data_IF_873136760170
#
_entry.id   IF_873136760170
#
_cell.length_a   1.000
_cell.length_b   1.000
_cell.length_c   1.000
_cell.angle_alpha   90.00
_cell.angle_beta   90.00
_cell.angle_gamma   90.00
#
_symmetry.space_group_name_H-M   'P 1'
#
loop_
_entity.id
_entity.type
_entity.pdbx_description
1 polymer ?
#
# COMPACT_ATOMS: atom_id res chain seq x y z
N UNK A 1 11.66 -30.43 14.13
CA UNK A 1 11.04 -29.13 13.49
C UNK A 1 9.36 -29.51 13.87
N UNK A 2 8.56 -28.76 14.07
CA UNK A 2 7.49 -28.81 13.70
C UNK A 2 6.80 -28.97 12.30
N UNK A 3 5.87 -29.65 11.83
CA UNK A 3 5.44 -29.40 10.43
C UNK A 3 3.93 -29.69 10.22
N UNK A 4 4.02 -28.42 9.35
CA UNK A 4 2.51 -28.04 9.07
C UNK A 4 2.11 -28.44 7.64
N UNK A 5 0.93 -28.75 7.17
CA UNK A 5 0.39 -28.84 5.82
C UNK A 5 -0.84 -27.61 5.49
N UNK A 6 -0.42 -27.01 4.38
CA UNK A 6 -1.59 -26.25 3.93
C UNK A 6 -2.34 -26.18 2.61
N UNK A 7 -2.71 -26.06 1.94
CA UNK A 7 -2.89 -25.51 0.45
C UNK A 7 -2.45 -24.77 -0.40
N UNK A 8 -2.60 -23.36 0.29
CA UNK A 8 -2.01 -22.42 0.23
C UNK A 8 -1.11 -21.58 1.74
N UNK A 9 0.21 -21.49 1.30
CA UNK A 9 0.78 -20.85 2.66
C UNK A 9 1.10 -19.52 1.64
N UNK A 10 0.81 -18.24 2.78
CA UNK A 10 1.31 -16.44 2.11
C UNK A 10 2.27 -16.45 3.57
N UNK A 11 3.18 -16.11 3.09
CA UNK A 11 4.03 -15.24 3.44
C UNK A 11 4.33 -13.75 3.60
N UNK A 12 3.75 -13.21 4.73
CA UNK A 12 3.65 -11.84 4.71
C UNK A 12 2.18 -11.66 5.14
N UNK A 13 1.45 -11.01 6.00
CA UNK A 13 0.11 -10.86 6.58
C UNK A 13 -0.02 -9.28 6.45
N UNK A 14 0.42 -8.66 5.60
CA UNK A 14 0.26 -6.96 4.65
C UNK A 14 -1.27 -7.40 4.24
N UNK A 15 -1.58 -6.11 3.78
CA UNK A 15 -3.32 -5.98 2.99
C UNK A 15 -3.20 -7.22 1.28
N UNK A 16 -1.77 -7.29 0.72
CA UNK A 16 -2.59 -8.69 -0.04
C UNK A 16 -2.04 -9.82 0.24
N UNK A 17 -1.57 -10.06 1.52
CA UNK A 17 -1.99 -11.66 2.02
C UNK A 17 -2.97 -11.46 3.08
N UNK A 18 -3.22 -10.49 3.77
CA UNK A 18 -4.65 -11.18 4.31
C UNK A 18 -5.86 -11.18 3.37
N UNK A 19 -5.70 -9.87 2.43
CA UNK A 19 -6.82 -10.45 1.40
C UNK A 19 -7.12 -11.70 0.31
N UNK A 20 -5.69 -12.06 0.48
CA UNK A 20 -5.64 -13.19 -0.29
C UNK A 20 -6.28 -14.43 0.57
N UNK A 21 -5.61 -14.12 1.72
CA UNK A 21 -6.25 -15.36 2.35
C UNK A 21 -7.66 -15.17 2.72
N UNK A 22 -8.22 -14.52 3.16
CA UNK A 22 -9.44 -13.97 3.11
C UNK A 22 -10.09 -14.56 1.72
N UNK A 23 -9.84 -14.69 0.95
CA UNK A 23 -10.55 -14.83 -0.21
C UNK A 23 -10.70 -16.02 -0.93
N UNK A 24 -9.03 -16.93 -0.54
CA UNK A 24 -8.87 -17.98 -0.91
C UNK A 24 -9.84 -18.86 0.32
N UNK A 25 -9.38 -18.90 1.60
CA UNK A 25 -10.25 -19.44 2.53
C UNK A 25 -12.25 -19.29 1.98
N UNK A 26 -12.43 -18.18 1.74
CA UNK A 26 -13.80 -18.16 1.40
C UNK A 26 -14.57 -18.91 0.50
N UNK A 27 -13.54 -18.81 -0.54
CA UNK A 27 -13.34 -20.00 -1.60
C UNK A 27 -13.20 -21.44 -1.57
N UNK A 28 -13.33 -22.02 -0.51
CA UNK A 28 -12.90 -23.40 -0.03
C UNK A 28 -11.52 -23.53 0.39
N UNK A 29 -10.32 -23.22 -0.14
CA UNK A 29 -9.02 -23.59 0.22
C UNK A 29 -8.46 -23.73 1.30
N UNK A 30 -7.92 -24.10 1.43
CA UNK A 30 -7.16 -24.61 2.85
C UNK A 30 -5.81 -22.98 3.16
N UNK A 31 -6.42 -22.02 4.13
CA UNK A 31 -4.78 -21.45 3.96
C UNK A 31 -4.00 -20.95 4.98
N UNK A 32 -3.18 -20.55 4.95
CA UNK A 32 -2.21 -20.56 6.07
C UNK A 32 -1.52 -19.12 5.78
N UNK A 33 -2.20 -18.02 6.48
CA UNK A 33 -0.97 -16.48 6.52
C UNK A 33 0.02 -16.68 7.46
N UNK A 34 1.22 -16.13 6.96
CA UNK A 34 2.02 -15.91 8.11
C UNK A 34 2.97 -14.74 8.36
N UNK A 35 2.90 -14.06 9.66
CA UNK A 35 2.81 -12.69 9.93
C UNK A 35 4.37 -12.69 10.73
N UNK A 36 5.23 -12.00 10.47
CA UNK A 36 6.37 -12.11 11.01
C UNK A 36 6.17 -11.31 12.91
N UNK A 37 5.73 -10.13 12.76
CA UNK A 37 5.33 -9.26 13.76
C UNK A 37 4.19 -10.03 15.07
N UNK A 38 4.12 -9.55 15.86
CA UNK A 38 3.07 -10.09 17.25
C UNK A 38 1.63 -9.71 16.68
N UNK A 39 1.84 -8.53 16.13
CA UNK A 39 0.59 -7.28 15.75
C UNK A 39 0.46 -6.69 14.47
N UNK A 40 -0.43 -6.07 14.38
CA UNK A 40 -0.52 -4.91 12.76
C UNK A 40 0.27 -3.76 13.18
N UNK A 41 0.06 -3.01 14.38
CA UNK A 41 0.49 -1.75 14.75
C UNK A 41 1.96 -1.60 14.38
N UNK A 42 1.95 -0.86 12.86
CA UNK A 42 3.13 -0.22 12.37
C UNK A 42 2.70 1.38 11.92
N UNK A 43 3.53 1.73 13.04
CA UNK A 43 3.70 3.38 12.31
C UNK A 43 3.89 4.26 11.53
N UNK A 44 3.18 5.13 10.69
CA UNK A 44 3.14 5.38 9.33
C UNK A 44 3.61 4.86 8.04
N UNK A 45 2.11 3.52 7.89
CA UNK A 45 2.11 3.26 6.65
C UNK A 45 0.84 2.94 5.97
N UNK A 46 0.70 2.70 5.17
CA UNK A 46 -0.82 2.55 4.28
C UNK A 46 -2.11 3.04 4.08
N UNK A 47 -1.93 4.51 4.94
CA UNK A 47 -3.17 5.12 5.52
C UNK A 47 -4.48 5.59 4.42
N UNK A 48 -4.27 4.91 3.41
CA UNK A 48 -5.36 5.63 2.61
C UNK A 48 -5.95 4.06 1.87
N UNK A 49 -7.35 4.05 1.94
CA UNK A 49 -8.03 2.86 1.29
C UNK A 49 -8.86 3.51 0.29
N UNK A 50 -8.51 3.36 -0.88
CA UNK A 50 -9.01 4.24 -2.31
C UNK A 50 -10.29 3.51 -2.73
N UNK A 51 -11.52 4.36 -3.16
CA UNK A 51 -13.12 4.02 -3.67
C UNK A 51 -12.55 2.16 -4.48
N UNK A 52 -11.88 2.09 -5.16
CA UNK A 52 -11.35 0.75 -5.67
C UNK A 52 -11.49 -0.48 -4.86
N UNK A 53 -10.78 -0.17 -3.58
CA UNK A 53 -10.58 -1.18 -2.87
C UNK A 53 -11.42 -1.16 -2.18
N UNK A 54 -12.92 -0.09 -1.56
CA UNK A 54 -13.94 0.47 -0.96
C UNK A 54 -14.85 -0.51 -1.65
N UNK A 55 -14.38 -0.66 -3.27
CA UNK A 55 -15.70 -1.44 -3.90
C UNK A 55 -15.68 -2.86 -3.91
N UNK A 56 -13.99 -2.79 -3.32
CA UNK A 56 -13.89 -4.58 -3.38
C UNK A 56 -14.41 -5.28 -1.76
N UNK A 57 -14.48 -4.39 -0.89
CA UNK A 57 -15.10 -3.99 0.70
C UNK A 57 -16.68 -4.54 0.21
N UNK A 58 -17.22 -3.59 -0.58
CA UNK A 58 -18.64 -3.87 -0.97
C UNK A 58 -19.08 -5.45 -1.21
N UNK A 59 -18.43 -5.54 -2.50
CA UNK A 59 -18.43 -7.17 -2.93
C UNK A 59 -18.59 -8.00 -2.05
N UNK A 60 -17.47 -8.01 -0.99
CA UNK A 60 -17.75 -8.92 -0.30
C UNK A 60 -18.68 -8.88 0.59
N UNK A 61 -19.70 -7.77 0.57
CA UNK A 61 -20.64 -7.67 1.95
C UNK A 61 -20.35 -7.00 3.22
N UNK A 62 -19.04 -6.49 2.68
CA UNK A 62 -18.28 -6.27 4.44
C UNK A 62 -18.55 -4.60 4.87
N UNK A 63 -18.89 -3.45 3.29
CA UNK A 63 -18.64 -2.39 3.42
C UNK A 63 -19.56 -1.89 4.43
N UNK A 64 -20.64 -2.20 5.06
CA UNK A 64 -21.21 -1.19 5.60
C UNK A 64 -20.95 -1.36 7.57
N UNK A 65 -20.18 -2.49 7.60
CA UNK A 65 -19.14 -3.05 9.09
C UNK A 65 -17.51 -2.63 9.06
N UNK A 66 -17.04 -2.63 7.97
CA UNK A 66 -15.94 -1.51 7.30
C UNK A 66 -16.14 0.12 7.64
N UNK A 67 -17.24 0.48 7.30
CA UNK A 67 -17.36 2.00 7.34
C UNK A 67 -17.87 2.45 8.51
N UNK A 68 -17.68 1.45 9.98
CA UNK A 68 -18.21 1.80 11.00
C UNK A 68 -16.95 2.32 11.89
N UNK A 69 -15.79 1.57 11.10
CA UNK A 69 -14.40 1.81 11.92
C UNK A 69 -13.54 3.16 11.93
N UNK A 70 -13.24 3.83 12.65
CA UNK A 70 -13.04 5.20 12.54
C UNK A 70 -12.17 5.52 11.89
N UNK A 71 -12.05 6.17 10.80
CA UNK A 71 -11.56 6.97 9.23
C UNK A 71 -12.35 8.09 9.31
N UNK A 72 -11.56 9.21 8.39
CA UNK A 72 -11.47 10.50 7.90
C UNK A 72 -11.60 10.20 6.09
N UNK A 73 -13.39 11.26 5.14
CA UNK A 73 -13.40 10.81 4.00
C UNK A 73 -12.60 11.87 3.93
N UNK A 74 -11.41 11.60 2.89
CA UNK A 74 -11.27 12.42 1.50
C UNK A 74 -11.75 12.47 0.29
N UNK A 75 -12.79 13.60 0.43
CA UNK A 75 -13.33 13.74 -0.83
C UNK A 75 -12.99 14.66 -2.50
N UNK A 76 -11.97 15.51 -2.20
CA UNK A 76 -11.09 16.25 -2.91
C UNK A 76 -9.30 15.82 -2.29
N UNK A 77 -9.22 15.87 -3.74
CA UNK A 77 -7.37 15.98 -3.86
C UNK A 77 -6.72 17.41 -3.93
N UNK A 78 -6.60 18.23 -3.06
CA UNK A 78 -6.11 19.50 -2.89
C UNK A 78 -4.67 19.37 -2.16
N UNK A 79 -4.25 20.85 -3.06
CA UNK A 79 -2.42 20.83 -2.50
C UNK A 79 -2.40 22.49 -2.50
N UNK A 80 -1.22 22.73 -2.17
CA UNK A 80 -1.22 24.49 -2.06
C UNK A 80 0.11 24.49 -2.51
N UNK A 81 0.12 25.22 -3.61
CA UNK A 81 1.67 25.30 -4.06
C UNK A 81 1.88 26.78 -4.32
N UNK A 82 3.21 27.20 -3.77
CA UNK A 82 3.36 28.99 -3.07
C UNK A 82 1.75 28.99 -2.35
N UNK A 83 1.55 30.42 -2.89
CA UNK A 83 0.08 30.70 -1.78
C UNK A 83 -1.05 30.44 -2.46
N UNK A 84 -1.21 29.54 -3.53
CA UNK A 84 -2.46 28.84 -3.81
C UNK A 84 -2.93 28.03 -3.45
N UNK A 85 -4.24 27.32 -3.26
CA UNK A 85 -4.66 26.37 -3.47
C UNK A 85 -5.79 26.34 -4.50
N UNK A 86 -5.15 24.68 -4.81
CA UNK A 86 -5.53 23.85 -6.37
C UNK A 86 -6.34 22.73 -5.53
N UNK A 87 -7.48 22.72 -5.99
CA UNK A 87 -8.06 21.08 -6.14
C UNK A 87 -8.27 20.76 -7.39
N UNK A 88 -7.00 19.63 -7.23
CA UNK A 88 -7.14 18.31 -8.54
C UNK A 88 -7.92 17.56 -8.70
N UNK A 89 -8.22 16.72 -7.79
CA UNK A 89 -9.06 16.01 -8.26
C UNK A 89 -10.17 15.75 -7.15
N UNK A 90 -11.55 15.77 -7.25
CA UNK A 90 -12.60 15.11 -7.01
C UNK A 90 -13.64 14.16 -7.22
N UNK A 91 -13.80 13.08 -6.04
CA UNK A 91 -13.97 12.18 -6.23
C UNK A 91 -15.74 11.92 -6.31
N UNK A 92 -16.54 13.21 -6.47
CA UNK A 92 -17.65 13.31 -6.58
C UNK A 92 -18.33 12.17 -7.77
N UNK A 93 -17.84 12.31 -9.03
CA UNK A 93 -18.04 11.50 -9.86
C UNK A 93 -17.22 10.15 -10.27
N UNK A 94 -16.30 9.62 -9.73
CA UNK A 94 -15.77 7.81 -9.67
C UNK A 94 -16.91 7.10 -9.62
N UNK A 95 -16.89 6.08 -10.98
CA UNK A 95 -17.92 4.99 -10.73
C UNK A 95 -17.45 3.98 -9.82
N UNK A 96 -18.11 4.48 -8.18
CA UNK A 96 -17.09 3.16 -7.56
C UNK A 96 -18.94 3.57 -6.39
N UNK A 97 -18.49 2.72 -5.54
CA UNK A 97 -19.84 2.88 -4.38
C UNK A 97 -19.53 4.26 -3.04
N UNK A 98 -17.94 4.31 -3.14
CA UNK A 98 -17.74 5.34 -2.07
C UNK A 98 -16.92 6.29 -2.83
N UNK A 99 -17.46 7.68 -2.92
CA UNK A 99 -16.75 8.99 -3.40
C UNK A 99 -15.78 9.63 -2.52
N UNK A 100 -14.99 8.55 -1.92
CA UNK A 100 -14.23 9.16 -0.88
C UNK A 100 -12.59 8.01 -1.31
N UNK A 101 -11.91 8.51 -0.41
CA UNK A 101 -10.52 7.82 0.20
C UNK A 101 -10.91 7.95 1.75
N UNK A 102 -11.08 6.37 2.52
CA UNK A 102 -11.08 6.33 3.68
C UNK A 102 -9.28 6.59 3.87
N UNK A 103 -9.33 7.41 4.99
CA UNK A 103 -7.93 7.69 5.89
C UNK A 103 -8.34 7.03 7.16
N UNK A 104 -7.28 6.08 7.13
CA UNK A 104 -7.10 5.61 8.51
C UNK A 104 -5.88 4.56 8.83
N UNK A 105 -5.51 4.43 9.94
CA UNK A 105 -4.35 3.43 10.18
C UNK A 105 -4.56 2.06 9.60
N UNK A 106 -3.55 1.30 8.69
CA UNK A 106 -3.27 0.72 8.37
C UNK A 106 -3.69 -0.54 9.59
N UNK A 107 -3.54 -0.78 10.29
CA UNK A 107 -3.93 -2.10 11.46
C UNK A 107 -5.13 -1.57 11.57
N UNK A 108 -6.04 -0.78 11.45
CA UNK A 108 -7.36 -0.85 11.30
C UNK A 108 -7.93 -2.23 10.29
N UNK A 109 -7.74 -1.63 9.18
CA UNK A 109 -7.94 -2.36 7.96
C UNK A 109 -7.56 -3.65 7.74
N UNK A 110 -6.66 -4.24 8.18
CA UNK A 110 -5.79 -5.04 8.83
C UNK A 110 -6.10 -6.18 9.74
N UNK A 111 -6.54 -5.19 11.04
CA UNK A 111 -7.75 -6.26 12.15
C UNK A 111 -8.81 -6.90 11.31
N UNK A 112 -9.86 -6.00 10.73
CA UNK A 112 -11.11 -6.12 10.58
C UNK A 112 -10.52 -7.19 9.25
N UNK A 113 -10.16 -7.32 8.63
CA UNK A 113 -10.01 -8.33 7.40
C UNK A 113 -9.45 -9.65 8.19
N UNK A 114 -8.49 -9.43 9.53
CA UNK A 114 -7.91 -10.27 9.88
C UNK A 114 -9.38 -11.48 10.55
N UNK A 115 -10.21 -10.62 11.43
CA UNK A 115 -11.37 -11.16 12.06
C UNK A 115 -12.39 -11.52 11.22
N UNK A 116 -12.60 -10.51 10.02
CA UNK A 116 -13.66 -11.27 8.82
C UNK A 116 -12.86 -12.82 8.48
N UNK A 117 -11.41 -13.30 8.48
CA UNK A 117 -11.38 -14.16 7.86
C UNK A 117 -10.89 -15.16 8.85
N UNK A 118 -11.33 -15.23 10.23
CA UNK A 118 -10.88 -15.76 11.65
C UNK A 118 -12.27 -16.88 11.47
N UNK A 119 -13.26 -15.81 10.93
CA UNK A 119 -15.11 -16.91 11.09
C UNK A 119 -14.92 -17.51 10.04
N UNK A 120 -14.09 -17.72 9.01
CA UNK A 120 -13.94 -18.44 7.80
C UNK A 120 -13.02 -20.07 8.45
N UNK A 121 -13.51 -21.53 8.64
CA UNK A 121 -13.30 -22.48 8.88
C UNK A 121 -11.56 -22.87 8.42
N UNK A 122 -11.37 -22.25 6.98
CA UNK A 122 -10.11 -23.02 6.54
C UNK A 122 -9.32 -21.15 6.13
N UNK A 123 -9.39 -19.92 7.12
CA UNK A 123 -8.50 -19.15 7.10
C UNK A 123 -7.62 -19.47 8.54
N UNK A 124 -6.69 -19.34 8.37
CA UNK A 124 -5.85 -19.30 9.26
C UNK A 124 -4.62 -18.10 9.54
N UNK A 125 -4.35 -18.09 10.78
CA UNK A 125 -3.10 -16.50 10.51
C UNK A 125 -2.22 -17.13 11.46
N UNK A 126 -0.83 -16.79 11.45
CA UNK A 126 0.10 -16.95 12.53
C UNK A 126 0.84 -15.49 12.48
N UNK A 127 0.48 -15.16 13.69
CA UNK A 127 1.74 -13.84 13.85
C UNK A 127 2.68 -14.68 14.73
N UNK A 128 4.20 -13.37 14.55
CA UNK A 128 5.30 -14.07 15.09
C UNK A 128 5.91 -15.35 14.39
N UNK A 129 5.90 -15.18 13.28
CA UNK A 129 5.90 -16.27 12.31
C UNK A 129 6.51 -15.84 11.00
N UNK A 130 8.17 -15.71 11.13
CA UNK A 130 8.20 -14.98 9.79
C UNK A 130 9.46 -16.74 8.73
N UNK A 131 9.09 -15.77 7.69
CA UNK A 131 9.17 -17.04 6.65
C UNK A 131 10.92 -16.76 6.23
N UNK A 132 12.02 -17.56 6.29
CA UNK A 132 13.12 -17.63 6.50
C UNK A 132 13.58 -18.22 5.29
N UNK A 133 13.29 -19.26 4.42
CA UNK A 133 13.71 -20.00 3.80
C UNK A 133 12.51 -20.59 2.82
N UNK A 134 12.69 -21.21 1.67
CA UNK A 134 11.96 -22.39 0.56
C UNK A 134 12.09 -23.61 0.91
N UNK A 135 10.69 -24.27 1.04
CA UNK A 135 11.22 -25.80 0.14
C UNK A 135 11.31 -26.15 -1.14
N UNK A 136 11.83 -26.48 -1.74
CA UNK A 136 11.62 -26.97 -3.12
C UNK A 136 12.24 -28.32 -3.78
N UNK A 137 12.16 -28.77 -4.23
CA UNK A 137 11.73 -30.38 -5.13
C UNK A 137 11.86 -29.99 -6.85
N UNK A 138 13.04 -30.34 -7.32
CA UNK A 138 12.84 -30.57 -8.84
C UNK A 138 12.43 -28.99 -9.35
N UNK A 139 12.68 -28.35 -8.87
CA UNK A 139 12.50 -26.84 -9.47
C UNK A 139 11.59 -26.20 -9.37
N UNK A 140 10.40 -26.82 -8.43
CA UNK A 140 8.99 -26.54 -7.87
C UNK A 140 9.38 -26.63 -6.52
N UNK A 141 8.40 -24.95 -5.89
CA UNK A 141 8.71 -24.66 -4.39
C UNK A 141 7.44 -25.82 -4.01
N UNK A 142 7.69 -26.14 -2.81
CA UNK A 142 6.98 -27.35 -1.94
C UNK A 142 6.39 -26.72 -0.71
N UNK A 143 7.02 -25.30 -0.28
CA UNK A 143 6.92 -25.28 1.06
C UNK A 143 7.57 -24.03 1.24
N UNK A 144 7.65 -23.86 2.83
CA UNK A 144 8.61 -22.60 3.33
C UNK A 144 8.74 -23.12 4.42
N UNK A 145 9.97 -23.10 5.07
CA UNK A 145 10.50 -22.85 6.45
C UNK A 145 10.35 -21.59 6.96
N UNK A 146 9.92 -21.06 8.63
CA UNK A 146 9.73 -20.12 9.20
C UNK A 146 10.40 -20.22 10.50
N UNK A 147 10.52 -19.14 11.20
CA UNK A 147 10.97 -19.09 12.65
C UNK A 147 9.54 -18.29 13.13
N UNK A 148 9.75 -19.23 14.22
CA UNK A 148 8.37 -18.86 15.49
C UNK A 148 9.51 -18.82 16.61
N UNK A 149 8.71 -18.14 17.95
CA UNK A 149 9.03 -18.21 19.22
C UNK A 149 8.91 -19.61 19.93
N UNK A 150 8.37 -20.63 19.20
CA UNK A 150 8.74 -21.79 19.53
C UNK A 150 9.66 -22.91 18.82
N UNK A 151 10.21 -22.23 17.87
CA UNK A 151 11.26 -22.80 17.16
C UNK A 151 11.39 -22.88 15.36
N UNK A 152 11.79 -23.62 14.92
CA UNK A 152 11.92 -23.50 13.11
C UNK A 152 10.81 -24.43 12.95
N UNK A 153 9.47 -24.34 12.25
CA UNK A 153 8.51 -24.41 11.16
C UNK A 153 8.53 -24.13 9.64
N UNK A 154 8.31 -26.16 9.46
CA UNK A 154 8.07 -26.35 8.47
C UNK A 154 6.61 -26.29 7.74
N UNK A 155 6.30 -25.72 6.80
CA UNK A 155 5.22 -25.33 6.11
C UNK A 155 5.07 -26.56 4.94
N UNK A 156 4.50 -27.49 4.18
CA UNK A 156 4.42 -28.03 2.99
C UNK A 156 3.00 -27.40 2.70
N UNK A 157 3.29 -26.71 1.07
CA UNK A 157 1.89 -26.35 0.44
C UNK A 157 2.05 -26.63 -0.64
N UNK A 158 0.90 -26.75 -1.69
CA UNK A 158 0.34 -26.81 -2.95
C UNK A 158 0.97 -25.27 -3.85
N UNK A 159 1.30 -24.43 -2.84
CA UNK A 159 1.13 -22.94 -3.86
C UNK A 159 1.87 -22.29 -2.09
N UNK A 160 2.81 -21.61 -2.97
CA UNK A 160 3.29 -20.93 -1.86
C UNK A 160 3.12 -19.36 -2.41
N UNK A 161 3.00 -18.39 -1.83
CA UNK A 161 2.62 -16.41 -2.02
C UNK A 161 3.38 -15.98 -1.09
N UNK A 162 4.64 -15.20 -1.92
CA UNK A 162 5.30 -14.32 -1.16
C UNK A 162 4.19 -12.75 -1.37
N UNK A 163 4.05 -12.37 -0.12
CA UNK A 163 3.54 -11.32 -0.07
C UNK A 163 3.57 -10.39 1.59
N UNK A 164 5.27 -10.46 1.54
CA UNK A 164 6.47 -9.95 2.45
C UNK A 164 6.69 -8.52 1.97
N UNK A 165 6.42 -8.23 1.09
CA UNK A 165 6.57 -6.65 1.26
C UNK A 165 7.88 -6.36 0.18
N UNK A 166 8.22 -5.01 0.56
CA UNK A 166 9.59 -4.70 -0.79
C UNK A 166 10.96 -5.00 -0.77
N UNK A 167 11.12 -6.00 0.79
CA UNK A 167 12.62 -6.74 1.08
C UNK A 167 11.82 -8.22 1.52
N UNK A 168 11.44 -8.59 0.49
CA UNK A 168 10.67 -10.06 0.00
C UNK A 168 11.99 -11.03 0.40
N UNK A 169 11.55 -11.52 1.43
CA UNK A 169 12.78 -12.94 1.47
C UNK A 169 12.23 -14.15 0.52
N UNK A 170 10.94 -14.13 0.38
CA UNK A 170 9.86 -15.26 -1.04
C UNK A 170 10.82 -14.96 -1.78
N UNK A 171 10.90 -13.48 -2.21
CA UNK A 171 11.21 -13.07 -3.93
C UNK A 171 12.76 -13.58 -3.94
N UNK A 172 13.27 -13.32 -2.85
CA UNK A 172 14.79 -13.50 -2.75
C UNK A 172 15.47 -14.77 -2.82
N UNK A 173 14.55 -15.96 -1.96
CA UNK A 173 15.13 -17.03 -2.04
C UNK A 173 14.71 -17.93 -3.32
N UNK A 174 13.38 -17.47 -3.82
CA UNK A 174 13.04 -17.84 -5.32
C UNK A 174 14.11 -17.60 -6.23
N UNK A 175 14.77 -16.67 -6.22
CA UNK A 175 15.75 -16.34 -7.08
C UNK A 175 15.47 -15.65 -8.31
N UNK A 176 14.27 -14.81 -7.99
CA UNK A 176 13.09 -13.89 -8.79
C UNK A 176 14.11 -12.70 -9.01
N UNK A 177 14.40 -12.21 -10.57
CA UNK A 177 15.22 -11.47 -10.77
C UNK A 177 14.24 -9.71 -10.76
N UNK A 178 14.63 -8.68 -9.94
CA UNK A 178 14.31 -7.83 -9.54
C UNK A 178 14.86 -6.71 -10.47
N UNK A 179 13.71 -5.90 -11.18
CA UNK A 179 13.72 -4.74 -12.11
C UNK A 179 14.04 -3.13 -10.98
N UNK A 180 14.76 -2.81 -10.77
CA UNK A 180 15.07 -1.67 -10.19
C UNK A 180 14.91 -0.09 -10.87
N UNK A 181 13.85 0.30 -10.73
CA UNK A 181 13.50 1.41 -10.83
C UNK A 181 13.99 2.97 -10.87
N UNK A 182 14.46 2.54 -9.62
CA UNK A 182 14.98 3.60 -8.74
C UNK A 182 14.09 5.18 -8.34
N UNK A 183 14.84 5.56 -7.35
CA UNK A 183 13.03 6.91 -6.67
C UNK A 183 14.41 7.84 -6.08
N UNK A 184 14.31 9.31 -6.48
CA UNK A 184 14.98 10.20 -6.29
C UNK A 184 14.26 10.94 -5.21
N UNK A 185 13.45 10.15 -4.24
CA UNK A 185 12.90 10.62 -3.07
C UNK A 185 13.33 9.61 -1.91
N UNK A 186 13.30 10.44 -0.79
CA UNK A 186 12.56 9.46 0.46
C UNK A 186 11.64 10.16 1.23
N UNK A 187 11.33 9.66 2.15
CA UNK A 187 10.00 10.39 3.28
C UNK A 187 10.21 10.34 4.16
N UNK A 188 10.23 11.39 5.35
CA UNK A 188 10.45 11.48 6.33
C UNK A 188 8.82 11.45 7.17
N UNK A 189 8.49 10.88 8.08
CA UNK A 189 7.50 10.66 8.63
C UNK A 189 7.46 11.18 10.06
N UNK A 190 6.72 12.06 10.50
CA UNK A 190 6.09 12.89 11.76
C UNK A 190 5.14 13.05 12.45
N UNK A 191 4.89 12.81 13.73
CA UNK A 191 3.51 13.81 14.00
C UNK A 191 3.29 14.73 14.35
N UNK A 192 2.13 16.19 14.21
CA UNK A 192 2.30 16.84 14.95
C UNK A 192 0.65 16.98 15.73
N UNK A 193 0.67 18.18 16.80
CA UNK A 193 -1.00 18.04 17.46
C UNK A 193 -1.54 18.45 16.71
N UNK A 194 -2.99 17.99 16.48
CA UNK A 194 -4.18 18.33 15.92
C UNK A 194 -5.04 19.32 17.08
N UNK A 195 -5.58 20.36 16.49
CA UNK A 195 -6.43 21.51 17.43
C UNK A 195 -7.68 21.71 16.92
N UNK A 196 -8.86 22.03 17.31
CA UNK A 196 -9.78 22.17 17.78
C UNK A 196 -9.85 23.02 16.40
N UNK A 197 -9.77 24.02 16.13
CA UNK A 197 -9.34 25.16 15.62
C UNK A 197 -8.57 24.82 14.22
N UNK A 198 -8.11 23.88 13.77
CA UNK A 198 -7.59 23.41 12.84
C UNK A 198 -8.90 22.70 11.49
N UNK A 199 -8.57 23.69 10.24
CA UNK A 199 -9.83 22.82 9.22
C UNK A 199 -9.11 21.52 9.25
N UNK A 200 -10.46 20.61 8.51
CA UNK A 200 -10.55 18.94 8.61
C UNK A 200 -9.66 19.03 6.69
N UNK A 201 -8.77 19.74 6.75
CA UNK A 201 -8.25 19.44 5.52
C UNK A 201 -6.22 18.58 5.37
N UNK A 202 -6.53 17.56 4.81
CA UNK A 202 -5.48 16.88 4.35
C UNK A 202 -5.10 17.33 3.33
N UNK A 203 -3.47 17.91 2.98
CA UNK A 203 -3.33 18.80 1.97
C UNK A 203 -2.00 18.62 1.60
N UNK A 204 -1.59 18.80 0.57
CA UNK A 204 -0.19 18.70 -0.05
C UNK A 204 0.08 20.04 -0.41
N UNK A 205 1.74 20.47 0.51
CA UNK A 205 2.14 22.05 0.49
C UNK A 205 3.41 21.38 -0.91
N UNK A 206 3.54 22.50 -1.72
CA UNK A 206 4.71 22.52 -2.24
C UNK A 206 5.60 24.12 -2.71
N UNK A 207 6.45 24.17 -1.93
CA UNK A 207 7.38 25.54 -1.53
C UNK A 207 8.43 25.24 -1.13
N UNK A 208 9.52 26.65 -1.32
CA UNK A 208 10.81 26.33 -0.61
C UNK A 208 11.82 25.45 -1.08
N UNK A 209 11.80 24.34 -2.24
CA UNK A 209 12.44 23.43 -2.41
C UNK A 209 12.02 22.32 -1.41
N UNK A 210 10.59 21.91 -1.19
CA UNK A 210 10.28 21.12 -0.17
C UNK A 210 8.15 20.67 -0.28
N UNK A 211 8.48 19.33 -0.43
CA UNK A 211 7.36 18.66 -0.31
C UNK A 211 6.66 18.48 1.21
N UNK A 212 5.32 19.20 1.59
CA UNK A 212 4.96 18.43 3.27
C UNK A 212 3.64 17.87 2.74
N UNK A 213 3.36 16.90 2.87
CA UNK A 213 2.11 16.50 2.90
C UNK A 213 0.97 16.03 4.67
N UNK A 214 -0.04 16.61 4.64
CA UNK A 214 -0.89 16.52 6.32
C UNK A 214 -1.77 15.40 5.73
N UNK A 215 -1.91 14.22 6.35
CA UNK A 215 -2.94 13.62 7.03
C UNK A 215 -3.63 14.11 8.33
N UNK A 216 -5.20 14.49 8.10
CA UNK A 216 -5.93 14.35 9.54
C UNK A 216 -6.17 13.41 10.07
N UNK A 217 -5.86 12.76 11.33
CA UNK A 217 -6.47 11.63 11.75
C UNK A 217 -7.53 11.66 13.13
N UNK A 218 -7.82 12.79 13.53
CA UNK A 218 -8.29 13.08 14.25
C UNK A 218 -8.16 14.05 15.63
N UNK A 219 -6.91 13.10 16.04
CA UNK A 219 -6.41 13.69 17.22
C UNK A 219 -5.36 14.17 17.28
N UNK A 220 -4.30 13.95 16.04
CA UNK A 220 -3.34 14.63 15.51
C UNK A 220 -2.96 14.50 13.95
N UNK A 221 -2.28 15.76 13.33
CA UNK A 221 -1.57 15.26 12.09
C UNK A 221 -0.39 14.75 11.68
N UNK A 222 -0.51 13.59 11.07
CA UNK A 222 0.71 12.72 10.36
C UNK A 222 1.22 13.65 9.22
N UNK A 223 2.56 13.83 9.21
CA UNK A 223 2.60 14.70 8.03
C UNK A 223 3.92 13.69 7.58
N UNK A 224 4.40 13.32 6.15
CA UNK A 224 4.88 13.40 5.33
C UNK A 224 5.59 14.47 4.81
N UNK A 225 7.34 14.76 5.33
CA UNK A 225 8.42 15.73 4.83
C UNK A 225 9.29 14.87 3.79
N UNK A 226 8.95 14.80 2.57
CA UNK A 226 9.89 14.93 1.41
C UNK A 226 11.03 15.40 0.79
N UNK A 227 12.14 14.52 0.68
CA UNK A 227 13.53 14.54 0.94
C UNK A 227 14.30 14.53 -0.21
N UNK A 228 14.91 14.77 -0.45
CA UNK A 228 15.90 14.49 -1.97
C UNK A 228 16.31 12.65 -1.37
N UNK A 229 16.58 11.80 -2.14
CA UNK A 229 17.19 10.55 -2.11
C UNK A 229 19.08 10.65 -1.12
N UNK A 230 18.83 10.18 0.17
CA UNK A 230 19.97 10.29 1.11
C UNK A 230 20.50 11.46 1.64
N UNK A 231 19.23 12.42 1.78
CA UNK A 231 19.40 13.38 2.18
C UNK A 231 19.37 13.81 3.89
N UNK A 232 19.08 12.65 4.47
CA UNK A 232 18.62 12.62 5.67
C UNK A 232 19.99 12.49 6.48
N UNK A 233 21.04 12.29 6.46
CA UNK A 233 22.53 12.53 6.61
C UNK A 233 22.60 14.20 6.90
N UNK A 234 22.28 14.96 5.91
CA UNK A 234 22.65 15.94 5.91
C UNK A 234 22.20 16.74 6.94
N UNK A 235 20.37 16.24 6.22
CA UNK A 235 19.30 16.94 7.54
C UNK A 235 20.11 17.07 9.18
N UNK A 236 20.16 15.61 9.48
CA UNK A 236 20.65 15.76 10.82
C UNK A 236 21.65 16.02 11.44
N UNK A 237 23.08 16.57 10.74
CA UNK A 237 24.18 17.41 10.50
C UNK A 237 23.44 18.74 11.03
N UNK A 238 22.77 18.95 9.87
CA UNK A 238 22.24 20.41 10.47
C UNK A 238 20.91 20.44 11.82
N UNK A 239 21.32 19.67 12.52
CA UNK A 239 19.77 19.70 13.40
C UNK A 239 18.58 19.74 13.60
N UNK A 240 17.95 19.17 14.64
CA UNK A 240 16.40 19.09 14.18
C UNK A 240 15.86 20.45 14.10
N UNK A 241 16.55 21.46 14.53
CA UNK A 241 16.28 23.18 14.63
C UNK A 241 15.84 23.31 12.83
N UNK A 242 16.60 23.02 12.88
CA UNK A 242 16.60 22.95 10.57
C UNK A 242 15.71 22.70 10.54
N UNK A 243 15.51 21.36 10.82
CA UNK A 243 13.66 20.67 10.22
C UNK A 243 12.41 21.10 10.74
N UNK A 244 12.60 21.56 11.86
CA UNK A 244 11.67 22.50 12.80
C UNK A 244 11.39 23.69 11.92
N UNK A 245 12.51 24.59 11.41
CA UNK A 245 12.15 26.25 10.23
C UNK A 245 11.76 25.63 9.09
N UNK A 246 11.78 24.56 8.51
CA UNK A 246 12.03 24.13 7.17
C UNK A 246 10.11 23.80 7.06
N UNK A 247 9.49 22.82 8.42
CA UNK A 247 8.50 22.90 8.09
C UNK A 247 7.49 24.26 8.44
N UNK A 248 7.66 24.92 9.55
CA UNK A 248 7.33 26.51 10.20
C UNK A 248 7.28 27.03 8.98
N UNK A 249 7.79 27.53 8.16
CA UNK A 249 8.18 27.66 6.50
C UNK A 249 7.25 27.39 5.27
N UNK A 250 7.35 26.29 5.49
CA UNK A 250 6.64 25.44 4.11
C UNK A 250 4.92 25.81 4.92
N UNK A 251 4.40 25.32 6.19
CA UNK A 251 3.12 25.54 6.63
C UNK A 251 2.88 26.05 7.88
N UNK A 252 3.18 27.89 8.11
CA UNK A 252 2.83 28.55 8.77
C UNK A 252 2.17 28.47 10.38
N UNK A 253 1.23 27.56 9.71
CA UNK A 253 -0.11 27.25 11.32
C UNK A 253 0.67 25.70 12.09
N UNK A 254 1.41 25.35 11.53
CA UNK A 254 2.48 24.64 12.28
C UNK A 254 3.72 25.63 13.10
N UNK A 255 3.83 26.48 12.81
CA UNK A 255 5.07 27.04 13.17
C UNK A 255 5.82 27.34 14.98
N UNK A 256 4.31 27.02 15.74
CA UNK A 256 3.75 27.37 16.99
C UNK A 256 3.74 25.65 17.52
N UNK A 257 4.01 24.48 16.93
CA UNK A 257 3.97 23.06 17.18
C UNK A 257 4.80 22.30 16.74
N UNK A 258 6.29 22.56 15.58
CA UNK A 258 7.52 21.96 15.53
C UNK A 258 7.73 21.85 16.50
N UNK A 259 7.96 22.41 17.60
CA UNK A 259 8.86 21.77 18.94
C UNK A 259 8.77 20.99 19.66
N UNK A 260 7.09 20.85 19.11
CA UNK A 260 7.09 18.61 19.59
C UNK A 260 7.49 17.93 18.96
N UNK A 261 8.76 18.15 18.17
CA UNK A 261 9.88 17.24 17.56
C UNK A 261 10.72 17.32 18.38
N UNK A 262 11.06 16.80 19.47
CA UNK A 262 12.05 17.12 20.47
C UNK A 262 13.62 16.43 19.83
N UNK A 263 13.40 15.13 18.95
CA UNK A 263 14.53 15.38 18.10
C UNK A 263 14.60 13.99 17.15
N UNK A 264 15.65 13.64 16.87
CA UNK A 264 15.52 12.83 15.63
C UNK A 264 14.71 10.96 15.37
N UNK A 265 14.67 11.00 16.97
CA UNK A 265 13.26 10.11 17.38
C UNK A 265 12.26 10.37 16.87
N UNK A 266 11.59 11.40 16.69
CA UNK A 266 10.48 11.47 16.47
C UNK A 266 10.11 11.67 14.78
N UNK A 267 10.90 11.13 14.21
CA UNK A 267 11.43 11.27 12.86
C UNK A 267 11.41 9.98 12.19
N UNK A 268 10.20 9.35 11.63
CA UNK A 268 10.80 8.61 10.91
C UNK A 268 11.09 8.01 9.77
N UNK A 269 12.18 7.78 8.99
CA UNK A 269 12.39 7.44 7.28
C UNK A 269 11.63 6.40 7.02
N UNK A 270 11.12 6.76 6.01
CA UNK A 270 10.78 6.07 4.82
C UNK A 270 11.63 5.73 3.66
N UNK A 271 12.15 5.07 3.41
CA UNK A 271 13.33 4.39 2.50
C UNK A 271 12.19 4.14 1.06
N UNK A 272 12.28 5.14 0.54
CA UNK A 272 11.33 4.66 -1.36
C UNK A 272 12.34 4.13 -2.25
N UNK A 273 11.26 2.56 -2.46
CA UNK A 273 11.89 2.26 -3.65
C UNK A 273 10.39 1.64 -4.52
N UNK A 274 11.31 2.05 -5.80
CA UNK A 274 10.81 1.96 -7.20
C UNK A 274 11.09 0.74 -7.47
N UNK A 275 10.65 -0.53 -7.49
CA UNK A 275 10.98 -1.86 -8.05
C UNK A 275 9.80 -2.72 -8.22
N UNK A 276 10.43 -4.18 -9.66
CA UNK A 276 9.28 -4.53 -9.73
C UNK A 276 10.14 -6.01 -9.97
N UNK A 277 9.62 -7.25 -10.01
CA UNK A 277 9.58 -8.27 -10.49
C UNK A 277 9.41 -8.19 -12.23
N UNK A 278 10.25 -9.24 -12.89
CA UNK A 278 10.00 -9.32 -14.25
C UNK A 278 9.53 -10.53 -14.73
N UNK A 279 9.42 -11.63 -13.66
CA UNK A 279 9.12 -12.74 -13.54
C UNK A 279 8.30 -13.00 -12.04
N UNK A 280 7.00 -13.16 -11.87
CA UNK A 280 5.82 -12.71 -10.59
C UNK A 280 6.36 -14.11 -9.98
N UNK A 281 6.96 -15.46 -10.59
CA UNK A 281 6.24 -16.83 -9.85
C UNK A 281 7.30 -17.80 -10.37
N UNK A 282 7.55 -18.59 -9.96
CA UNK A 282 7.80 -19.97 -10.28
C UNK A 282 6.93 -21.15 -10.24
N UNK A 283 7.21 -22.41 -10.87
CA UNK A 283 6.69 -23.71 -10.31
C UNK A 283 6.26 -23.58 -8.60
N UNK A 284 4.81 -23.66 -8.54
CA UNK A 284 4.59 -23.43 -7.05
C UNK A 284 4.85 -22.61 -5.92
N UNK A 285 4.97 -20.82 -6.66
CA UNK A 285 5.37 -20.20 -6.47
C UNK A 285 4.85 -19.16 -7.11
N UNK A 286 3.86 -17.85 -6.40
CA UNK A 286 3.72 -16.45 -6.84
C UNK A 286 4.32 -15.33 -5.98
N UNK A 287 4.55 -14.04 -6.43
CA UNK A 287 4.82 -12.66 -5.68
C UNK A 287 3.98 -12.05 -6.18
N UNK A 288 3.20 -10.99 -4.88
CA UNK A 288 2.02 -10.30 -5.54
C UNK A 288 2.73 -9.06 -3.86
N UNK A 289 2.03 -8.01 -4.86
CA UNK A 289 1.91 -6.62 -3.76
C UNK A 289 3.59 -6.10 -4.21
N UNK A 290 4.01 -5.49 -3.22
CA UNK A 290 4.77 -5.00 -2.82
C UNK A 290 6.38 -5.73 -2.84
N UNK A 291 6.08 -7.56 -2.91
CA UNK A 291 6.85 -8.48 -2.76
C UNK A 291 6.99 -8.52 -4.56
N UNK A 292 5.94 -8.29 -5.58
CA UNK A 292 6.23 -8.39 -6.79
C UNK A 292 6.58 -6.80 -7.19
N UNK A 293 5.74 -6.02 -6.90
CA UNK A 293 6.61 -4.13 -7.07
C UNK A 293 5.93 -3.56 -6.09
N UNK A 294 7.18 -2.92 -5.98
CA UNK A 294 7.32 -1.71 -4.49
C UNK A 294 6.80 -0.27 -5.38
N UNK A 295 6.20 0.04 -4.32
CA UNK A 295 5.39 1.62 -5.28
C UNK A 295 5.93 2.79 -4.79
N UNK A 296 6.22 4.16 -4.93
CA UNK A 296 6.50 5.19 -4.14
C UNK A 296 4.69 5.24 -3.47
N UNK A 297 5.39 6.01 -2.36
CA UNK A 297 4.37 6.77 -0.94
C UNK A 297 3.31 8.04 -2.23
N UNK A 298 3.51 8.44 -2.87
CA UNK A 298 2.69 9.19 -4.21
C UNK A 298 1.63 8.61 -4.39
N UNK A 299 0.30 9.35 -3.68
CA UNK A 299 -0.86 9.39 -4.54
C UNK A 299 -1.40 8.20 -3.33
N UNK A 300 -0.76 7.30 -2.57
CA UNK A 300 -1.31 6.54 -1.51
C UNK A 300 -1.95 4.93 -2.48
N UNK A 301 -0.86 4.61 -3.56
CA UNK A 301 -1.66 3.83 -4.22
C UNK A 301 -1.28 2.33 -3.92
N UNK A 302 0.07 2.14 -3.33
CA UNK A 302 0.35 1.24 -2.86
C UNK A 302 -0.58 -0.24 -2.24
N UNK A 303 -1.41 0.01 -1.46
CA UNK A 303 -1.71 -1.10 -0.74
C UNK A 303 -3.16 -1.02 -1.66
N UNK A 304 -3.70 -0.45 -2.46
CA UNK A 304 -4.54 -0.46 -3.18
C UNK A 304 -4.20 -1.67 -4.47
N UNK A 305 -3.09 -1.09 -4.94
CA UNK A 305 -2.51 -2.24 -6.01
C UNK A 305 -2.38 -3.52 -5.22
N UNK A 306 -2.41 -3.29 -3.98
CA UNK A 306 -1.66 -5.03 -3.61
C UNK A 306 -3.05 -5.37 -3.28
N UNK A 307 -3.76 -4.84 -2.75
CA UNK A 307 -5.73 -5.46 -2.75
C UNK A 307 -6.00 -6.11 -4.01
N UNK A 308 -5.78 -5.19 -5.52
CA UNK A 308 -6.06 -5.81 -6.59
C UNK A 308 -4.99 -6.55 -7.13
N UNK A 309 -3.84 -6.64 -6.59
CA UNK A 309 -3.37 -8.21 -6.97
C UNK A 309 -3.68 -9.45 -6.22
N UNK A 310 -4.35 -9.21 -4.58
CA UNK A 310 -4.76 -9.97 -4.24
C UNK A 310 -6.19 -10.78 -4.83
N UNK A 311 -7.17 -10.08 -5.11
CA UNK A 311 -8.37 -9.99 -6.06
C UNK A 311 -8.20 -10.89 -7.22
N UNK A 312 -7.13 -10.50 -8.04
CA UNK A 312 -6.94 -11.27 -9.74
C UNK A 312 -6.10 -12.30 -8.82
N UNK A 313 -5.55 -12.71 -8.01
CA UNK A 313 -5.02 -13.96 -7.51
C UNK A 313 -6.09 -15.06 -7.24
N UNK A 314 -6.78 -14.37 -6.75
CA UNK A 314 -8.33 -15.10 -6.06
C UNK A 314 -8.85 -15.44 -6.78
N UNK A 315 -9.56 -14.43 -8.03
CA UNK A 315 -10.37 -14.57 -9.01
C UNK A 315 -9.79 -16.28 -9.64
N UNK A 316 -8.47 -15.95 -9.95
CA UNK A 316 -7.67 -16.66 -11.25
C UNK A 316 -7.27 -18.25 -10.03
N UNK A 317 -7.08 -18.13 -8.84
CA UNK A 317 -6.12 -19.63 -8.44
C UNK A 317 -6.88 -20.00 -7.14
N UNK A 318 -8.40 -19.44 -7.08
CA UNK A 318 -9.77 -20.62 -5.87
C UNK A 318 -9.76 -21.39 -6.61
N UNK A 319 -10.21 -21.98 -7.74
CA UNK A 319 -10.83 -23.23 -8.26
C UNK A 319 -9.84 -24.44 -8.99
N UNK A 320 -8.41 -23.36 -9.65
CA UNK A 320 -7.71 -24.66 -9.45
C UNK A 320 -6.91 -24.85 -8.35
N UNK A 321 -6.65 -24.09 -7.40
CA UNK A 321 -6.46 -25.10 -5.55
C UNK A 321 -7.40 -25.77 -4.93
N UNK A 322 -8.53 -25.71 -4.92
CA UNK A 322 -9.31 -25.84 -4.54
C UNK A 322 -9.17 -27.49 -5.16
N UNK A 323 -9.37 -27.88 -6.38
CA UNK A 323 -9.79 -28.86 -7.16
C UNK A 323 -8.58 -29.14 -7.09
N UNK A 324 -7.26 -29.02 -7.09
CA UNK A 324 -5.66 -29.97 -7.18
C UNK A 324 -5.28 -29.69 -8.73
N UNK A 325 -5.64 -28.52 -9.14
CA UNK A 325 -4.97 -28.62 -10.62
C UNK A 325 -4.32 -27.29 -11.13
N UNK A 326 -3.97 -26.84 -9.95
CA UNK A 326 -2.70 -25.98 -10.49
C UNK A 326 -1.65 -25.83 -11.43
N UNK A 327 -1.99 -25.33 -12.06
CA UNK A 327 -0.60 -24.95 -13.25
C UNK A 327 0.08 -23.39 -13.48
N UNK A 328 1.26 -23.40 -13.70
CA UNK A 328 1.79 -22.49 -14.28
C UNK A 328 1.27 -21.56 -14.97
N UNK A 329 0.36 -21.99 -16.24
CA UNK A 329 -0.72 -21.23 -16.78
C UNK A 329 -1.38 -20.21 -15.81
N UNK A 330 -1.78 -20.42 -14.40
CA UNK A 330 -2.76 -20.05 -13.62
C UNK A 330 -1.90 -18.99 -12.84
N UNK A 331 -0.50 -19.07 -12.70
CA UNK A 331 0.28 -18.11 -11.85
C UNK A 331 0.23 -16.99 -13.22
N UNK A 332 1.07 -17.87 -14.43
CA UNK A 332 1.09 -16.67 -15.31
C UNK A 332 -0.33 -16.05 -15.48
N UNK A 333 -0.99 -16.00 -15.61
CA UNK A 333 -2.67 -15.76 -15.76
C UNK A 333 -2.80 -14.12 -14.73
N UNK A 334 -2.65 -14.33 -13.67
CA UNK A 334 -2.35 -13.18 -12.73
C UNK A 334 -1.38 -12.02 -12.50
N UNK A 335 -0.52 -12.94 -13.77
CA UNK A 335 0.90 -12.05 -13.76
C UNK A 335 0.82 -10.84 -15.09
N UNK A 336 0.04 -11.85 -16.09
CA UNK A 336 -0.43 -11.06 -17.27
C UNK A 336 -1.99 -9.94 -16.83
N UNK A 337 -2.34 -10.24 -16.00
CA UNK A 337 -3.25 -9.49 -15.41
C UNK A 337 -3.32 -8.39 -14.79
N UNK A 338 -2.31 -8.12 -14.09
CA UNK A 338 -1.86 -6.91 -13.22
C UNK A 338 -0.24 -6.01 -14.19
N UNK A 339 0.24 -6.86 -14.81
CA UNK A 339 1.34 -6.31 -15.12
C UNK A 339 0.87 -4.94 -16.17
N UNK A 340 0.13 -4.56 -16.65
CA UNK A 340 -0.32 -3.31 -17.26
C UNK A 340 -0.78 -2.47 -16.02
N UNK A 341 -1.46 -2.46 -15.05
CA UNK A 341 -1.95 -1.79 -14.11
C UNK A 341 -0.53 -0.95 -13.57
N UNK A 342 0.23 -2.48 -13.21
CA UNK A 342 1.57 -1.57 -12.22
C UNK A 342 2.24 -1.29 -12.84
N UNK A 343 2.94 -1.66 -14.19
CA UNK A 343 3.41 -0.62 -15.14
C UNK A 343 3.01 0.96 -15.11
N UNK A 344 1.78 0.99 -15.60
CA UNK A 344 1.40 2.17 -15.77
C UNK A 344 1.30 3.03 -14.49
N UNK A 345 1.20 2.37 -13.46
CA UNK A 345 0.93 3.13 -12.36
C UNK A 345 2.37 3.82 -11.84
N UNK A 346 3.47 2.83 -12.16
CA UNK A 346 4.89 3.49 -11.92
C UNK A 346 5.07 3.74 -12.61
N UNK A 347 5.23 3.92 -14.19
CA UNK A 347 4.96 5.26 -14.73
C UNK A 347 5.04 6.83 -14.67
N UNK A 348 3.49 6.55 -14.15
CA UNK A 348 2.68 7.50 -13.75
C UNK A 348 3.92 8.03 -12.53
N UNK A 349 4.25 7.20 -11.55
CA UNK A 349 4.61 8.05 -10.27
C UNK A 349 6.10 8.77 -10.89
N UNK A 350 6.73 8.17 -11.41
CA UNK A 350 7.99 8.42 -11.96
C UNK A 350 7.54 9.46 -12.94
N UNK A 351 6.82 10.02 -13.84
CA UNK A 351 6.54 11.30 -14.66
C UNK A 351 6.32 12.29 -13.13
N UNK A 352 5.25 12.20 -12.72
CA UNK A 352 5.46 12.68 -11.57
C UNK A 352 6.29 13.61 -10.53
N UNK A 353 7.49 12.03 -10.28
CA UNK A 353 8.72 12.52 -9.73
C UNK A 353 9.60 13.47 -10.21
N UNK A 354 9.64 13.48 -11.68
CA UNK A 354 10.71 13.63 -12.93
C UNK A 354 9.91 15.60 -13.02
N UNK A 355 9.17 15.49 -13.08
CA UNK A 355 8.11 16.89 -13.70
C UNK A 355 7.57 17.71 -12.60
N UNK A 356 7.28 17.15 -11.93
CA UNK A 356 6.70 17.68 -9.97
C UNK A 356 7.27 17.76 -8.79
N UNK A 357 7.95 16.57 -8.45
CA UNK A 357 8.14 16.49 -7.05
C UNK A 357 9.90 17.37 -7.12
N UNK A 358 10.83 16.88 -8.30
CA UNK A 358 12.29 16.87 -8.62
C UNK A 358 12.26 18.82 -8.77
N UNK A 359 11.45 19.37 -9.73
CA UNK A 359 11.26 20.55 -10.02
C UNK A 359 10.89 21.58 -8.70
N UNK A 360 10.41 20.75 -7.80
CA UNK A 360 9.90 21.61 -6.26
C UNK A 360 11.15 21.30 -6.21
N UNK A 361 11.84 20.19 -5.49
CA UNK A 361 13.01 20.00 -4.50
C UNK A 361 14.18 20.87 -4.75
N UNK A 362 14.66 21.16 -6.31
CA UNK A 362 15.55 21.93 -7.10
C UNK A 362 15.58 23.38 -7.10
N UNK A 363 14.22 23.95 -6.17
CA UNK A 363 14.06 25.38 -6.20
C UNK A 363 13.95 26.17 -4.99
N UNK A 364 15.02 26.65 -4.49
CA UNK A 364 15.17 27.24 -2.99
C UNK A 364 13.85 28.78 -2.87
N UNK A 365 13.69 29.41 -4.15
CA UNK A 365 12.82 30.07 -3.82
C UNK A 365 11.08 30.10 -3.79
N UNK A 366 10.40 30.55 -3.41
CA UNK A 366 8.74 30.71 -3.51
C UNK A 366 8.67 30.27 -4.74
N UNK A 367 7.60 29.13 -5.20
CA UNK A 367 7.04 28.89 -6.42
C UNK A 367 5.86 29.92 -6.44
N UNK A 368 6.31 30.15 -7.95
CA UNK A 368 5.17 30.79 -8.95
C UNK A 368 3.92 29.29 -8.87
N UNK A 369 2.32 29.52 -9.01
CA UNK A 369 1.34 28.52 -9.30
C UNK A 369 1.77 28.38 -10.62
N UNK A 370 2.02 26.77 -11.38
CA UNK A 370 2.08 26.57 -12.60
C UNK A 370 0.48 27.20 -13.63
N UNK A 371 0.37 28.25 -13.92
CA UNK A 371 -1.32 27.97 -15.09
C UNK A 371 -1.59 26.78 -15.89
N UNK A 372 -1.03 25.98 -15.76
CA UNK A 372 -1.80 24.57 -15.98
C UNK A 372 -2.63 24.15 -14.62
N UNK A 373 -2.08 24.18 -13.52
CA UNK A 373 -2.67 24.75 -12.46
C UNK A 373 -4.01 25.06 -12.50
N UNK A 374 -3.98 25.95 -13.17
CA UNK A 374 -5.41 27.04 -13.02
C UNK A 374 -6.79 26.23 -14.17
N UNK A 375 -6.62 25.17 -15.09
CA UNK A 375 -7.37 24.50 -15.67
C UNK A 375 -8.12 24.10 -15.14
N UNK A 376 -7.76 23.66 -13.61
CA UNK A 376 -8.51 22.72 -13.53
C UNK A 376 -9.45 23.58 -12.27
N UNK A 377 -9.43 24.95 -12.06
CA UNK A 377 -10.22 25.95 -11.30
C UNK A 377 -11.33 25.89 -12.86
N UNK A 378 -10.65 26.96 -13.56
CA UNK A 378 -11.63 27.62 -14.93
C UNK A 378 -12.45 26.03 -15.78
N UNK A 379 -12.00 24.96 -15.27
CA UNK A 379 -12.51 23.56 -16.20
C UNK A 379 -12.46 22.68 -15.12
N UNK A 380 -13.43 22.39 -14.25
CA UNK A 380 -13.81 21.55 -12.73
C UNK A 380 -13.66 20.29 -13.36
N UNK A 381 -14.52 19.96 -14.38
CA UNK A 381 -14.66 18.69 -14.97
C UNK A 381 -13.19 18.12 -15.16
N UNK A 382 -12.35 18.60 -15.61
CA UNK A 382 -10.86 18.47 -15.35
C UNK A 382 -10.20 17.34 -14.40
N UNK A 383 -11.09 17.75 -13.16
CA UNK A 383 -10.68 17.34 -12.17
C UNK A 383 -11.00 15.21 -12.06
N UNK A 384 -11.98 14.96 -12.60
CA UNK A 384 -12.34 13.64 -12.60
C UNK A 384 -11.34 12.43 -13.05
N UNK A 385 -10.19 13.61 -14.06
CA UNK A 385 -9.34 12.55 -14.47
C UNK A 385 -8.00 11.93 -13.25
N UNK A 386 -7.78 12.67 -12.47
CA UNK A 386 -6.64 12.61 -11.26
C UNK A 386 -7.52 11.73 -10.21
N UNK A 387 -9.10 12.47 -10.15
CA UNK A 387 -9.74 11.34 -9.13
C UNK A 387 -10.19 9.95 -10.14
N UNK A 388 -10.29 9.31 -10.48
CA UNK A 388 -10.31 8.44 -11.59
C UNK A 388 -8.94 7.44 -11.45
N UNK A 389 -7.89 8.12 -11.88
CA UNK A 389 -6.61 7.74 -11.77
C UNK A 389 -5.97 7.12 -10.46
N UNK A 390 -6.43 8.47 -9.66
CA UNK A 390 -6.07 8.08 -7.90
C UNK A 390 -7.22 6.74 -7.49
N UNK A 391 -8.03 7.16 -7.47
CA UNK A 391 -9.10 6.40 -7.10
C UNK A 391 -9.47 5.19 -7.34
N UNK A 392 -9.47 5.26 -8.45
CA UNK A 392 -10.14 3.54 -9.30
C UNK A 392 -8.95 3.05 -10.08
N UNK A 393 -7.78 3.72 -10.08
CA UNK A 393 -6.83 3.28 -11.24
C UNK A 393 -7.28 2.65 -12.89
N UNK A 394 -5.97 1.96 -12.88
CA UNK A 394 -6.36 1.47 -14.39
C UNK A 394 -6.65 -0.21 -14.17
N UNK A 395 -7.90 -0.50 -14.88
CA UNK A 395 -8.16 -1.94 -15.01
C UNK A 395 -8.73 -2.72 -13.50
N UNK A 396 -9.05 -1.66 -12.89
CA UNK A 396 -9.47 -2.48 -11.51
C UNK A 396 -10.03 -3.71 -11.73
N UNK A 397 -9.76 -4.39 -10.61
CA UNK A 397 -10.34 -6.06 -10.32
C UNK A 397 -11.72 -5.68 -9.23
N UNK A 398 -12.42 -6.54 -9.60
CA UNK A 398 -13.40 -6.79 -9.38
C UNK A 398 -13.78 -8.73 -8.92
N UNK A 399 -14.53 -9.10 -7.55
CA UNK A 399 -14.79 -10.07 -6.82
C UNK A 399 -15.58 -10.86 -7.35
N UNK A 400 -15.09 -12.41 -8.62
CA UNK A 400 -16.08 -12.74 -9.28
C UNK A 400 -16.51 -13.71 -8.19
N UNK A 401 -18.30 -13.15 -8.57
CA UNK A 401 -19.00 -14.07 -7.38
C UNK A 401 -19.19 -15.50 -7.96
N UNK A 402 -18.94 -15.72 -8.94
CA UNK A 402 -18.87 -17.08 -9.03
C UNK A 402 -17.86 -18.49 -8.57
N UNK A 403 -16.90 -17.59 -8.63
CA UNK A 403 -15.61 -18.22 -7.51
C UNK A 403 -15.82 -18.29 -6.15
N UNK A 404 -16.35 -17.39 -5.57
CA UNK A 404 -16.85 -17.49 -3.73
C UNK A 404 -18.15 -18.04 -3.60
N UNK A 405 -18.94 -18.62 -4.67
CA UNK A 405 -20.26 -19.42 -4.33
C UNK A 405 -19.75 -20.64 -3.92
N UNK A 406 -20.63 -20.56 -2.88
CA UNK A 406 -20.74 -22.22 -2.39
C UNK A 406 -20.77 -23.20 -3.61
N UNK A 407 -19.97 -24.63 -3.48
CA UNK A 407 -20.38 -25.51 -4.16
C UNK A 407 -21.71 -26.00 -4.53
N UNK A 408 -22.61 -26.41 -5.40
CA UNK A 408 -23.44 -26.66 -5.48
C UNK A 408 -23.62 -28.36 -5.22
N UNK A 409 -23.99 -28.45 -4.10
CA UNK A 409 -24.30 -29.68 -3.41
C UNK A 409 -24.84 -30.59 -4.02
#
# INVERSE_FOLDING_TARGET
MQTLRTTCCIAGGGPAGVMLGYLLARAGVDTLVLEKHKDFLRDFRGDTVHPSTLDVIYELGLLDEFLRLPHQEVKQLRGQVGSARVTIGDFAHVPTHCKFIALMPQWHFLNFLAEQGAKLPRFKLRMQTQVTDLTESDGHVSGAIADTPQGPLEVAADLVVGADGRHSTVRAKAGLAVEDLGSPIDVLWLRLARRPEDADDSLGYFNYGRVFVTLDRGDYWQCAFVIRKGELQELQQNGIESLRTQIGRIVPKFADRVHELQSWDDVKLLTVSLDRLRQWWKPGLLCIGDAAHAMSPIGGVGINLAIQDAVAAGNELSAPLRDRQLTIAHLAAVQRRRTFPTHFTQGFQRLIHDRVINRVLTSERSIETPWQLKLFDWFPVLRRIPARVVGVGVRPEHVRASVFAAPRS
#
